data_IF_305370661499
#
_entry.id   IF_305370661499
#
_cell.length_a   1.000
_cell.length_b   1.000
_cell.length_c   1.000
_cell.angle_alpha   90.00
_cell.angle_beta   90.00
_cell.angle_gamma   90.00
#
_symmetry.space_group_name_H-M   'P 1'
#
loop_
_entity.id
_entity.type
_entity.pdbx_description
1 polymer ?
#
# COMPACT_ATOMS: atom_id res chain seq x y z
N UNK A 1 16.19 3.86 -27.78
CA UNK A 1 14.85 4.52 -27.59
C UNK A 1 14.62 5.68 -28.60
N UNK A 2 13.05 5.71 -28.87
CA UNK A 2 12.63 6.19 -30.33
C UNK A 2 12.32 7.76 -29.64
N UNK A 3 13.44 8.97 -29.76
CA UNK A 3 12.94 10.37 -29.59
C UNK A 3 11.88 10.56 -29.17
N UNK A 4 11.03 10.60 -30.39
CA UNK A 4 9.44 11.09 -30.38
C UNK A 4 8.66 9.95 -29.15
N UNK A 5 9.01 9.25 -28.59
CA UNK A 5 7.89 8.43 -27.90
C UNK A 5 8.46 8.75 -26.33
N UNK A 6 9.45 8.91 -26.20
CA UNK A 6 10.16 9.17 -24.36
C UNK A 6 10.78 10.33 -24.27
N UNK A 7 9.59 11.19 -23.41
CA UNK A 7 10.69 12.54 -23.34
C UNK A 7 11.96 12.66 -22.03
N UNK A 8 12.01 11.56 -21.41
CA UNK A 8 12.99 11.98 -20.03
C UNK A 8 13.65 10.06 -20.45
N UNK A 9 13.48 9.96 -19.31
CA UNK A 9 13.53 8.29 -19.44
C UNK A 9 12.63 7.26 -18.83
N UNK A 10 12.54 6.24 -19.43
CA UNK A 10 11.61 5.12 -19.10
C UNK A 10 13.05 3.80 -18.84
N UNK A 11 12.34 2.90 -17.57
CA UNK A 11 13.20 2.31 -16.84
C UNK A 11 12.34 0.90 -16.87
N UNK A 12 12.38 0.07 -17.54
CA UNK A 12 11.80 -1.69 -17.40
C UNK A 12 12.68 -2.39 -16.62
N UNK A 13 11.98 -3.64 -15.93
CA UNK A 13 12.74 -4.28 -15.08
C UNK A 13 12.38 -5.53 -15.49
N UNK A 14 12.53 -7.06 -15.30
CA UNK A 14 12.18 -7.96 -15.43
C UNK A 14 12.57 -9.24 -14.55
N UNK A 15 11.94 -9.80 -13.77
CA UNK A 15 12.42 -10.97 -12.87
C UNK A 15 11.81 -11.71 -13.36
N UNK A 16 12.21 -13.32 -12.66
CA UNK A 16 12.32 -14.38 -12.77
C UNK A 16 12.25 -15.09 -11.62
N UNK A 17 11.30 -16.24 -11.17
CA UNK A 17 11.17 -16.84 -9.88
C UNK A 17 10.35 -18.34 -10.11
N UNK A 18 10.92 -19.48 -9.29
CA UNK A 18 10.46 -20.62 -8.98
C UNK A 18 9.98 -20.79 -8.07
N UNK A 19 8.89 -21.82 -7.81
CA UNK A 19 7.92 -22.26 -6.70
C UNK A 19 7.41 -23.56 -6.82
N UNK A 20 7.85 -24.59 -6.07
CA UNK A 20 6.88 -26.05 -6.21
C UNK A 20 5.28 -25.88 -6.29
N UNK A 21 4.65 -26.30 -7.08
CA UNK A 21 3.34 -26.00 -7.30
C UNK A 21 2.43 -25.94 -6.24
N UNK A 22 3.39 -27.18 -4.89
CA UNK A 22 2.43 -27.31 -3.65
C UNK A 22 2.44 -25.88 -2.78
N UNK A 23 3.44 -25.44 -2.81
CA UNK A 23 4.10 -24.28 -1.91
C UNK A 23 2.97 -22.80 -2.42
N UNK A 24 2.97 -22.83 -3.51
CA UNK A 24 1.89 -21.57 -4.22
C UNK A 24 1.19 -21.42 -3.14
N UNK A 25 1.15 -19.90 -2.77
CA UNK A 25 -0.09 -19.27 -1.98
C UNK A 25 -0.86 -18.60 -2.67
N UNK A 26 -1.93 -18.63 -2.83
CA UNK A 26 -3.00 -17.89 -3.84
C UNK A 26 -3.94 -17.27 -3.02
N UNK A 27 -3.79 -17.79 -1.90
CA UNK A 27 -5.17 -16.96 -0.75
C UNK A 27 -6.27 -17.96 -0.22
N UNK A 28 -6.54 -19.27 -0.83
CA UNK A 28 -7.75 -19.88 -0.83
C UNK A 28 -7.62 -20.48 0.64
N UNK A 29 -6.58 -20.41 1.62
CA UNK A 29 -6.67 -20.81 2.71
C UNK A 29 -6.97 -19.71 3.69
N UNK A 30 -7.32 -18.18 3.15
CA UNK A 30 -7.58 -17.42 3.67
C UNK A 30 -9.05 -17.53 4.87
N UNK A 31 -9.19 -17.53 5.85
CA UNK A 31 -10.61 -17.26 6.69
C UNK A 31 -10.82 -16.67 8.02
N UNK A 32 -11.93 -16.45 7.96
CA UNK A 32 -11.85 -15.91 9.46
C UNK A 32 -11.60 -15.87 10.51
N UNK A 33 -10.99 -15.16 11.26
CA UNK A 33 -9.88 -15.19 12.40
C UNK A 33 -8.44 -16.08 12.08
N UNK A 34 -7.56 -15.47 10.87
CA UNK A 34 -6.50 -15.50 10.50
C UNK A 34 -6.03 -13.35 10.45
N UNK A 35 -5.07 -13.50 11.21
CA UNK A 35 -4.38 -12.16 11.27
C UNK A 35 -4.11 -11.78 9.86
N UNK A 36 -3.50 -10.33 10.04
CA UNK A 36 -3.33 -9.74 9.06
C UNK A 36 -1.95 -9.15 9.80
N UNK A 37 -0.65 -9.38 9.15
CA UNK A 37 0.34 -8.60 9.49
C UNK A 37 1.03 -7.76 8.53
N UNK A 38 0.97 -6.72 9.15
CA UNK A 38 1.55 -5.28 8.15
C UNK A 38 2.76 -5.21 8.37
N UNK A 39 3.77 -5.06 7.22
CA UNK A 39 4.97 -4.63 7.37
C UNK A 39 5.49 -3.42 6.55
N UNK A 40 6.04 -2.32 7.43
CA UNK A 40 6.22 -1.05 7.19
C UNK A 40 6.49 -0.77 5.93
N UNK A 41 6.44 0.44 4.72
CA UNK A 41 6.82 0.63 4.27
C UNK A 41 8.35 1.82 4.18
N UNK A 42 8.84 2.10 3.45
CA UNK A 42 9.96 2.98 3.89
C UNK A 42 9.30 4.60 3.48
N UNK A 43 8.14 4.35 2.36
CA UNK A 43 7.71 5.86 2.39
C UNK A 43 6.51 5.94 0.96
N UNK A 44 6.60 6.57 0.30
CA UNK A 44 5.65 6.34 -0.72
C UNK A 44 6.12 5.39 -2.15
N UNK A 45 6.67 4.43 -1.84
CA UNK A 45 7.50 3.72 -3.23
C UNK A 45 7.53 4.14 -4.56
N UNK A 46 6.87 3.11 -5.03
CA UNK A 46 6.83 3.86 -6.82
C UNK A 46 5.40 4.24 -7.14
N UNK A 47 4.66 4.38 -6.07
CA UNK A 47 3.03 4.75 -6.62
C UNK A 47 2.62 5.94 -5.92
N UNK A 48 1.45 6.85 -7.03
CA UNK A 48 1.35 8.10 -6.73
C UNK A 48 2.47 9.48 -6.81
N UNK A 49 3.50 9.06 -7.19
CA UNK A 49 3.90 10.29 -7.43
C UNK A 49 3.70 11.30 -8.74
N UNK A 50 2.78 11.21 -9.73
CA UNK A 50 1.97 11.91 -10.42
C UNK A 50 1.30 12.69 -9.59
N UNK A 51 0.54 12.42 -8.61
CA UNK A 51 -0.44 12.76 -7.60
C UNK A 51 0.66 14.13 -6.65
N UNK A 52 1.54 13.34 -6.44
CA UNK A 52 2.41 14.09 -5.60
C UNK A 52 3.31 15.17 -6.19
N UNK A 53 3.52 15.15 -7.25
CA UNK A 53 4.14 16.19 -8.26
C UNK A 53 3.28 17.69 -8.35
N UNK A 54 2.05 16.66 -8.60
CA UNK A 54 0.36 17.88 -8.80
C UNK A 54 0.80 18.57 -7.83
N UNK A 55 0.76 18.13 -6.60
CA UNK A 55 0.49 19.06 -5.25
C UNK A 55 1.08 19.72 -4.97
N UNK A 56 2.57 19.60 -5.11
CA UNK A 56 3.42 20.49 -5.04
C UNK A 56 3.65 21.45 -5.77
N UNK A 57 3.49 21.16 -7.22
CA UNK A 57 3.14 22.22 -8.18
C UNK A 57 1.65 23.49 -8.04
N UNK A 58 0.50 22.60 -7.62
CA UNK A 58 -0.50 23.65 -6.63
C UNK A 58 -0.04 24.40 -5.98
N UNK A 59 0.83 23.73 -5.27
CA UNK A 59 1.46 24.54 -3.97
C UNK A 59 2.18 25.46 -3.78
N UNK A 60 2.94 25.76 -5.31
CA UNK A 60 4.16 26.87 -5.79
C UNK A 60 5.41 26.03 -4.84
N UNK A 61 5.51 24.79 -4.61
CA UNK A 61 6.20 24.20 -4.36
C UNK A 61 7.18 23.40 -4.97
N UNK A 62 8.58 22.98 -4.83
CA UNK A 62 9.64 22.38 -5.37
C UNK A 62 9.89 21.22 -5.18
N UNK A 63 10.83 20.12 -5.36
CA UNK A 63 11.20 18.81 -4.99
C UNK A 63 12.26 19.30 -3.70
N UNK A 64 12.27 20.89 -3.91
CA UNK A 64 14.00 20.98 -3.10
C UNK A 64 13.48 21.71 -1.65
N UNK A 65 12.12 21.81 -1.53
CA UNK A 65 11.45 22.39 -1.02
C UNK A 65 11.40 21.15 0.42
N UNK A 66 11.45 22.30 1.98
CA UNK A 66 11.25 20.90 2.67
C UNK A 66 10.00 20.38 2.79
N UNK A 67 10.09 19.09 3.45
CA UNK A 67 8.56 18.81 4.26
C UNK A 67 8.40 18.89 5.09
N UNK A 68 7.18 19.56 5.78
CA UNK A 68 7.42 19.92 7.01
C UNK A 68 7.49 19.07 8.23
N UNK A 69 8.34 19.42 9.23
CA UNK A 69 8.89 18.93 10.20
C UNK A 69 9.35 17.15 9.98
N UNK A 70 9.75 16.89 8.55
CA UNK A 70 11.21 15.88 8.93
C UNK A 70 12.67 16.16 8.50
N UNK A 71 13.03 16.99 8.55
CA UNK A 71 14.14 17.74 8.41
C UNK A 71 14.34 17.21 6.73
N UNK A 72 13.50 16.93 6.10
CA UNK A 72 14.17 16.52 4.62
C UNK A 72 13.08 17.44 3.06
N UNK A 73 13.70 17.32 2.43
CA UNK A 73 13.17 17.74 1.48
C UNK A 73 12.36 17.21 0.85
N UNK A 74 11.38 17.58 -0.76
CA UNK A 74 10.22 16.95 -1.34
C UNK A 74 11.06 15.92 -1.86
N UNK A 75 11.83 15.74 -2.33
CA UNK A 75 12.59 15.19 -3.61
C UNK A 75 13.67 13.63 -2.73
N UNK A 76 13.91 14.28 -1.49
CA UNK A 76 14.52 12.91 -0.28
C UNK A 76 13.16 11.95 -0.29
N UNK A 77 12.36 12.56 0.24
CA UNK A 77 11.22 11.88 0.70
C UNK A 77 10.38 11.27 -0.17
N UNK A 78 10.15 11.21 -1.42
CA UNK A 78 9.80 10.60 -2.48
C UNK A 78 10.62 9.76 -3.30
N UNK A 79 11.80 9.86 -3.17
CA UNK A 79 12.93 9.50 -3.72
C UNK A 79 13.35 8.32 -2.99
N UNK A 80 12.65 7.78 -1.61
CA UNK A 80 13.48 6.98 -0.51
C UNK A 80 13.15 5.62 -0.98
N UNK A 81 13.74 4.84 -1.55
CA UNK A 81 13.70 4.02 -1.87
C UNK A 81 12.38 2.93 -1.44
N UNK A 82 12.07 2.08 -2.57
CA UNK A 82 11.30 1.22 -2.05
C UNK A 82 11.59 0.15 -1.21
N UNK A 83 11.66 -0.46 -0.37
CA UNK A 83 11.54 -1.68 0.58
C UNK A 83 11.51 -2.94 -0.24
N UNK A 84 12.37 -3.65 -0.08
CA UNK A 84 12.79 -5.05 -0.77
C UNK A 84 12.32 -6.00 0.29
N UNK A 85 10.97 -6.69 -0.22
CA UNK A 85 10.62 -7.74 1.09
C UNK A 85 11.34 -9.25 1.18
N UNK A 86 11.84 -9.52 -0.08
CA UNK A 86 11.69 -10.82 -0.50
C UNK A 86 12.77 -11.48 0.50
N UNK A 87 13.67 -11.36 1.07
CA UNK A 87 14.59 -12.08 2.21
C UNK A 87 13.50 -12.25 3.36
N UNK A 88 12.90 -11.65 4.15
CA UNK A 88 12.59 -11.52 5.20
C UNK A 88 11.09 -12.22 4.82
N UNK A 89 10.75 -12.21 3.94
CA UNK A 89 9.42 -12.84 3.63
C UNK A 89 9.58 -14.42 3.29
N UNK A 90 10.42 -15.12 2.26
CA UNK A 90 11.28 -16.38 2.13
C UNK A 90 11.60 -16.74 3.44
N UNK A 91 12.38 -15.93 4.59
CA UNK A 91 12.62 -16.80 5.97
C UNK A 91 11.55 -17.22 6.79
N UNK A 92 10.25 -16.14 6.99
CA UNK A 92 8.80 -16.31 7.46
C UNK A 92 8.35 -17.48 6.61
N UNK A 93 8.25 -17.90 5.39
CA UNK A 93 7.66 -18.93 4.93
C UNK A 93 8.16 -19.96 5.23
N UNK A 94 9.68 -20.23 5.54
CA UNK A 94 10.15 -21.39 6.13
C UNK A 94 10.17 -21.89 7.23
N UNK A 95 8.90 -20.90 7.83
CA UNK A 95 9.02 -21.24 10.03
C UNK A 95 7.62 -20.94 10.07
N UNK A 96 6.85 -20.54 9.48
CA UNK A 96 5.15 -20.38 9.50
C UNK A 96 4.35 -20.63 8.25
N UNK A 97 3.17 -21.35 8.51
CA UNK A 97 2.12 -21.26 7.61
C UNK A 97 1.26 -20.07 7.23
N UNK A 98 1.42 -19.46 6.02
CA UNK A 98 0.53 -18.23 5.62
C UNK A 98 -0.30 -18.45 4.46
N UNK A 99 -1.19 -18.09 4.92
CA UNK A 99 -2.26 -18.04 3.82
C UNK A 99 -2.73 -17.46 2.87
N UNK A 100 -1.93 -15.95 2.60
CA UNK A 100 -2.14 -15.23 1.63
C UNK A 100 -1.17 -14.19 1.89
N UNK A 101 -0.76 -13.44 0.98
CA UNK A 101 0.17 -12.12 0.66
C UNK A 101 -0.15 -10.95 0.03
N UNK A 102 -0.07 -10.20 0.30
CA UNK A 102 -0.27 -8.54 -0.91
C UNK A 102 0.57 -7.60 -0.71
N UNK A 103 0.93 -7.61 -1.67
CA UNK A 103 1.84 -6.35 -2.06
C UNK A 103 1.10 -5.01 -1.89
N UNK A 104 1.37 -3.96 -0.97
CA UNK A 104 0.11 -2.60 -1.18
C UNK A 104 1.13 -1.80 -2.03
N UNK A 105 0.80 -1.68 -3.02
CA UNK A 105 1.03 -0.68 -4.13
C UNK A 105 -0.04 0.47 -4.55
N UNK A 106 -0.23 0.75 -6.31
CA UNK A 106 -1.67 1.35 -5.98
C UNK A 106 -2.41 0.81 -6.21
N UNK A 107 -3.64 1.26 -5.37
CA UNK A 107 -4.90 0.81 -4.81
C UNK A 107 -5.13 0.88 -3.29
N UNK A 108 -3.50 1.29 -2.68
CA UNK A 108 -3.31 0.83 -1.17
C UNK A 108 -3.86 0.10 -0.74
N UNK A 109 -4.60 0.15 0.37
CA UNK A 109 -5.26 -1.13 0.94
C UNK A 109 -6.22 -2.11 0.63
N UNK A 110 -6.62 -1.61 -0.80
CA UNK A 110 -7.88 -2.54 -1.29
C UNK A 110 -6.70 -3.66 -2.23
N UNK A 111 -5.52 -3.36 -2.23
CA UNK A 111 -4.66 -4.78 -2.89
C UNK A 111 -5.10 -5.87 -2.41
N UNK A 112 -5.51 -5.56 -0.57
CA UNK A 112 -5.98 -7.17 -0.19
C UNK A 112 -7.33 -7.47 -0.59
N UNK A 113 -7.87 -7.05 -1.22
CA UNK A 113 -9.39 -7.64 -2.12
C UNK A 113 -8.87 -8.61 -3.09
N UNK A 114 -7.75 -8.53 -3.48
CA UNK A 114 -7.38 -9.36 -4.49
C UNK A 114 -7.24 -10.63 -3.67
N UNK A 115 -6.71 -10.68 -2.95
CA UNK A 115 -6.44 -12.32 -2.21
C UNK A 115 -7.61 -13.29 -2.05
N UNK A 116 -9.03 -12.69 -1.79
CA UNK A 116 -10.38 -13.38 -1.24
C UNK A 116 -11.32 -12.87 -1.35
N UNK A 117 -12.37 -12.73 -2.82
CA UNK A 117 -13.36 -11.88 -2.37
C UNK A 117 -14.64 -11.83 -1.27
N UNK A 118 -14.74 -13.30 -1.04
CA UNK A 118 -15.66 -13.60 0.19
C UNK A 118 -15.23 -13.45 1.46
N UNK A 119 -14.21 -12.63 1.99
CA UNK A 119 -14.04 -12.45 3.60
C UNK A 119 -13.66 -10.92 3.25
N UNK A 120 -13.63 -10.23 4.49
CA UNK A 120 -13.59 -8.83 4.86
C UNK A 120 -12.16 -9.14 5.38
N UNK A 121 -11.58 -7.67 5.20
CA UNK A 121 -10.03 -7.68 5.77
C UNK A 121 -10.25 -6.52 6.49
N UNK A 122 -10.23 -6.69 7.83
CA UNK A 122 -10.36 -5.65 8.78
C UNK A 122 -9.35 -5.13 9.45
N UNK A 123 -8.66 -3.89 9.05
CA UNK A 123 -7.81 -2.68 9.58
C UNK A 123 -7.83 -2.37 10.82
N UNK A 124 -7.94 -2.39 12.11
CA UNK A 124 -8.46 -2.51 13.19
C UNK A 124 -7.43 -1.30 13.83
N UNK A 125 -5.79 -1.89 13.29
CA UNK A 125 -4.72 -0.92 13.89
C UNK A 125 -3.99 -0.63 12.98
N UNK A 126 -4.21 0.01 12.32
CA UNK A 126 -2.77 0.51 10.77
C UNK A 126 -1.91 0.94 11.33
N UNK A 127 -0.74 0.51 10.62
CA UNK A 127 0.77 1.33 10.68
C UNK A 127 0.44 2.78 11.28
N UNK A 128 1.21 3.62 11.43
CA UNK A 128 1.77 5.26 11.42
C UNK A 128 1.86 5.21 9.83
N UNK A 129 1.79 6.29 9.19
CA UNK A 129 1.98 6.64 8.04
C UNK A 129 3.29 7.60 8.18
N UNK A 130 4.28 7.69 7.51
CA UNK A 130 5.53 8.15 7.17
C UNK A 130 5.01 9.43 7.25
N UNK A 131 5.72 10.72 8.18
CA UNK A 131 5.14 12.39 7.99
C UNK A 131 4.84 12.81 6.39
N UNK A 132 5.33 12.42 5.14
CA UNK A 132 5.21 12.27 4.24
C UNK A 132 3.81 12.63 3.29
N UNK A 133 2.83 11.23 4.15
CA UNK A 133 1.88 11.55 3.79
C UNK A 133 1.11 11.90 4.50
N UNK A 134 1.06 12.76 5.61
CA UNK A 134 0.12 13.85 6.29
C UNK A 134 0.53 15.04 5.92
N UNK A 135 1.83 14.82 5.52
CA UNK A 135 1.70 16.49 4.49
C UNK A 135 1.55 16.59 2.73
N UNK A 136 1.34 15.46 2.38
CA UNK A 136 0.85 15.20 1.27
C UNK A 136 -0.75 15.73 1.21
N UNK A 137 -1.43 15.17 2.15
CA UNK A 137 -2.74 14.97 2.54
C UNK A 137 -3.51 16.05 3.31
N UNK A 138 -2.76 16.94 3.82
CA UNK A 138 -2.86 18.59 4.52
C UNK A 138 -2.30 19.23 3.23
N UNK A 139 -1.68 19.48 2.01
CA UNK A 139 -0.99 20.45 1.14
C UNK A 139 -2.17 20.41 0.02
N UNK A 140 -2.47 19.22 0.02
CA UNK A 140 -3.24 18.81 -1.18
C UNK A 140 -4.67 18.78 -1.33
N UNK A 141 -5.43 18.45 0.11
CA UNK A 141 -6.37 18.70 0.65
C UNK A 141 -7.45 17.18 0.37
N UNK A 142 -6.29 16.25 0.31
CA UNK A 142 -6.85 14.94 -0.19
C UNK A 142 -7.35 14.15 0.88
N UNK A 143 -8.38 13.92 0.91
CA UNK A 143 -9.52 12.80 1.92
C UNK A 143 -8.67 11.49 2.17
N UNK A 144 -8.88 11.52 3.63
CA UNK A 144 -8.39 9.68 4.08
C UNK A 144 -8.72 8.54 2.88
N UNK A 145 -9.73 8.45 2.32
CA UNK A 145 -10.16 7.82 1.70
C UNK A 145 -9.20 7.44 0.66
N UNK A 146 -9.56 8.84 -0.26
CA UNK A 146 -8.59 9.10 -1.86
C UNK A 146 -6.84 8.69 -1.21
N UNK A 147 -6.58 8.92 -0.02
CA UNK A 147 -4.82 8.47 0.62
C UNK A 147 -4.84 7.24 0.87
N UNK A 148 -5.28 6.05 1.53
CA UNK A 148 -5.84 5.00 1.63
C UNK A 148 -5.57 3.81 0.60
N UNK A 149 -6.66 4.78 -0.64
CA UNK A 149 -6.53 3.97 -1.92
C UNK A 149 -5.85 4.33 -2.99
N UNK A 150 -4.63 5.39 -2.61
CA UNK A 150 -4.29 5.22 -3.67
C UNK A 150 -2.72 5.33 -2.86
N UNK A 151 -2.00 5.48 -1.89
CA UNK A 151 -0.91 5.22 -1.57
C UNK A 151 -0.90 3.55 -0.33
N UNK A 152 0.22 3.84 -0.25
CA UNK A 152 0.15 2.20 0.92
C UNK A 152 0.05 2.69 2.39
N UNK A 153 -0.19 4.01 2.62
CA UNK A 153 -0.05 4.69 4.03
C UNK A 153 0.82 3.90 5.26
N UNK A 154 2.19 3.74 5.20
CA UNK A 154 2.91 3.52 5.98
C UNK A 154 2.96 1.48 5.85
N UNK A 155 2.36 0.83 5.37
CA UNK A 155 2.23 -0.84 5.39
C UNK A 155 2.57 -0.93 3.62
N UNK A 156 3.64 -1.45 3.51
CA UNK A 156 4.14 -1.78 1.81
C UNK A 156 3.85 -3.18 1.49
N UNK A 157 3.63 -4.16 2.63
CA UNK A 157 3.39 -5.37 2.30
C UNK A 157 2.71 -5.99 3.48
N UNK A 158 1.66 -7.04 3.20
CA UNK A 158 0.70 -7.54 4.25
C UNK A 158 1.04 -9.04 4.21
N UNK A 159 1.31 -9.52 5.23
CA UNK A 159 1.13 -11.55 5.56
C UNK A 159 -0.39 -11.55 6.16
N UNK A 160 -1.45 -13.30 5.55
CA UNK A 160 -2.11 -13.40 6.42
C UNK A 160 -2.13 -14.46 6.92
N UNK A 161 -2.33 -14.66 7.89
CA UNK A 161 -1.79 -15.92 8.79
C UNK A 161 -3.02 -16.44 10.02
N UNK A 162 -3.15 -17.56 10.44
CA UNK A 162 -3.27 -18.02 11.58
C UNK A 162 -2.98 -17.25 12.43
N UNK A 163 -4.12 -17.53 13.69
CA UNK A 163 -3.21 -16.08 14.54
C UNK A 163 -2.25 -16.78 15.57
N UNK A 164 -2.41 -18.10 15.89
CA UNK A 164 -0.87 -19.35 16.51
C UNK A 164 0.08 -18.78 15.96
N UNK A 165 0.42 -18.64 14.56
CA UNK A 165 1.54 -18.25 13.39
C UNK A 165 2.18 -16.99 13.78
N UNK A 166 1.16 -16.21 14.23
CA UNK A 166 1.38 -14.70 14.03
C UNK A 166 3.15 -14.07 15.20
N UNK A 167 3.23 -14.68 16.06
CA UNK A 167 4.55 -14.60 16.45
C UNK A 167 5.73 -15.09 15.46
N UNK A 168 5.31 -16.34 15.23
CA UNK A 168 6.45 -16.83 14.33
C UNK A 168 6.72 -16.25 12.86
N UNK A 169 5.71 -16.18 12.77
CA UNK A 169 5.99 -15.10 11.02
C UNK A 169 6.60 -13.59 11.26
N UNK A 170 5.92 -12.94 12.50
CA UNK A 170 6.50 -11.38 12.79
C UNK A 170 8.23 -11.96 13.10
N UNK A 171 8.40 -12.72 14.30
CA UNK A 171 9.90 -13.06 15.02
C UNK A 171 10.62 -13.57 13.44
N UNK A 172 10.34 -14.21 12.22
CA UNK A 172 10.99 -14.32 11.33
C UNK A 172 11.37 -13.32 10.21
N UNK A 173 10.10 -12.22 10.51
CA UNK A 173 10.70 -11.21 10.16
C UNK A 173 11.62 -9.93 10.04
N UNK A 174 12.01 -9.94 11.54
CA UNK A 174 13.43 -9.55 12.04
C UNK A 174 14.51 -10.19 11.80
N UNK A 175 15.92 -9.36 11.67
CA UNK A 175 15.91 -8.37 12.10
C UNK A 175 15.44 -7.58 10.84
N UNK A 176 15.48 -7.42 9.78
CA UNK A 176 15.40 -6.51 8.16
C UNK A 176 13.91 -5.97 8.67
N UNK A 177 12.84 -6.15 9.33
CA UNK A 177 11.77 -5.47 9.08
C UNK A 177 11.00 -5.81 10.53
N UNK A 178 10.23 -4.36 10.88
CA UNK A 178 9.55 -4.63 12.29
C UNK A 178 7.67 -4.29 11.69
N UNK A 179 7.52 -5.53 11.59
CA UNK A 179 6.29 -6.03 11.17
C UNK A 179 5.54 -6.03 12.47
N UNK A 180 3.89 -6.11 13.05
CA UNK A 180 2.99 -6.16 13.49
C UNK A 180 1.66 -6.45 12.81
N UNK A 181 0.72 -7.17 14.18
CA UNK A 181 -0.61 -7.43 13.41
C UNK A 181 -1.28 -6.06 13.56
N UNK A 182 -1.99 -5.63 12.46
CA UNK A 182 -2.71 -4.74 11.56
C UNK A 182 -4.30 -4.79 11.88
N UNK A 183 -4.04 -6.15 11.90
CA UNK A 183 -6.10 -6.17 11.86
C UNK A 183 -6.36 -8.06 11.69
N UNK A 184 -7.34 -8.36 11.02
CA UNK A 184 -8.02 -9.67 11.19
C UNK A 184 -9.32 -9.82 10.09
N UNK A 185 -8.55 -11.13 9.48
CA UNK A 185 -9.85 -11.38 8.08
C UNK A 185 -11.18 -11.33 8.89
N UNK A 186 -12.66 -11.47 8.39
CA UNK A 186 -13.78 -11.89 9.09
C UNK A 186 -14.79 -12.16 7.98
N UNK A 187 -16.06 -12.57 8.56
CA UNK A 187 -17.20 -12.74 7.33
C UNK A 187 -17.78 -11.22 6.79
N UNK A 188 -17.14 -11.48 5.65
CA UNK A 188 -17.77 -10.41 5.02
C UNK A 188 -17.51 -9.78 3.92
N UNK A 189 -17.19 -8.61 3.11
CA UNK A 189 -16.00 -8.74 1.80
C UNK A 189 -15.87 -7.56 1.54
N UNK A 190 -14.56 -7.48 0.67
CA UNK A 190 -13.72 -6.24 1.15
C UNK A 190 -12.74 -5.71 1.60
N UNK A 191 -12.61 -4.60 2.26
CA UNK A 191 -11.63 -4.47 2.90
C UNK A 191 -12.22 -2.95 4.03
N UNK A 192 -11.50 -2.70 5.44
CA UNK A 192 -12.30 -1.59 6.11
C UNK A 192 -11.49 -1.21 6.74
N UNK A 193 -11.09 -0.20 7.47
CA UNK A 193 -9.95 0.29 8.15
C UNK A 193 -10.99 1.21 9.39
N UNK A 194 -11.76 0.32 10.61
CA UNK A 194 -12.57 1.26 11.49
C UNK A 194 -12.15 2.47 11.99
N UNK A 195 -10.86 2.41 12.29
CA UNK A 195 -10.49 3.60 13.07
C UNK A 195 -10.42 4.73 12.44
N UNK A 196 -10.85 4.88 10.84
CA UNK A 196 -10.54 6.03 10.20
C UNK A 196 -12.03 6.23 9.49
N UNK A 197 -13.41 5.12 9.72
CA UNK A 197 -14.40 5.05 8.93
C UNK A 197 -14.43 4.71 7.73
N UNK A 198 -13.21 3.90 7.07
CA UNK A 198 -13.30 3.81 5.56
C UNK A 198 -13.70 2.31 5.11
N UNK A 199 -14.19 2.00 4.16
CA UNK A 199 -14.72 1.20 3.71
C UNK A 199 -14.09 0.64 2.36
N UNK A 200 -14.16 -0.45 1.12
CA UNK A 200 -14.24 -0.38 0.17
C UNK A 200 -14.42 -1.84 0.17
N UNK A 201 -15.34 -2.55 -1.03
CA UNK A 201 -16.37 -3.38 -1.17
C UNK A 201 -15.62 -4.06 -2.59
N UNK A 202 -15.21 -3.35 -3.26
CA UNK A 202 -14.21 -3.75 -4.59
C UNK A 202 -12.69 -3.69 -5.36
N UNK A 203 -12.45 -4.16 -5.95
CA UNK A 203 -10.90 -3.62 -6.54
C UNK A 203 -11.49 -2.37 -7.83
N UNK A 204 -12.83 -2.24 -8.25
CA UNK A 204 -12.75 -1.94 -9.36
C UNK A 204 -12.67 -0.25 -9.36
N UNK A 205 -11.48 0.07 -9.91
CA UNK A 205 -11.69 1.87 -10.16
C UNK A 205 -13.05 2.39 -10.65
N UNK A 206 -14.17 2.21 -10.58
CA UNK A 206 -15.15 3.02 -10.87
C UNK A 206 -14.77 4.75 -11.13
N UNK A 207 -14.80 5.08 -12.38
CA UNK A 207 -14.76 6.49 -12.70
C UNK A 207 -15.98 6.52 -11.86
N UNK A 208 -15.66 8.35 -11.19
CA UNK A 208 -16.99 8.57 -10.20
C UNK A 208 -17.74 8.98 -11.53
N UNK A 209 -19.32 8.65 -11.36
CA UNK A 209 -20.26 9.09 -12.09
C UNK A 209 -20.52 9.98 -12.08
N UNK A 210 -21.05 11.32 -12.35
CA UNK A 210 -21.53 12.67 -13.06
C UNK A 210 -22.41 12.54 -11.89
N UNK A 211 -22.70 13.61 -11.12
CA UNK A 211 -23.37 14.33 -10.10
C UNK A 211 -22.99 16.03 -9.81
N UNK A 212 -24.13 16.35 -10.73
CA UNK A 212 -24.22 18.16 -10.44
C UNK A 212 -24.42 18.31 -9.48
N UNK A 213 -23.78 19.52 -8.73
CA UNK A 213 -23.35 20.39 -8.29
C UNK A 213 -21.89 20.96 -7.57
N UNK A 214 -21.60 22.33 -7.86
CA UNK A 214 -20.57 22.56 -7.36
C UNK A 214 -18.90 22.59 -7.59
N UNK A 215 -18.50 22.91 -8.87
CA UNK A 215 -17.89 23.86 -8.89
C UNK A 215 -16.48 23.27 -7.86
N UNK A 216 -15.39 22.86 -8.94
CA UNK A 216 -13.90 22.07 -8.83
C UNK A 216 -14.02 20.90 -8.18
N UNK A 217 -13.64 19.50 -8.91
CA UNK A 217 -13.54 18.36 -8.72
C UNK A 217 -12.16 18.55 -9.86
N UNK A 218 -10.95 17.79 -9.41
CA UNK A 218 -10.18 17.44 -9.98
C UNK A 218 -10.29 16.27 -10.64
N UNK A 219 -10.44 15.75 -11.95
CA UNK A 219 -10.38 14.59 -12.79
C UNK A 219 -8.61 13.89 -12.70
N UNK A 220 -8.63 12.91 -12.29
CA UNK A 220 -7.40 11.99 -12.31
C UNK A 220 -7.41 11.47 -13.60
N UNK A 221 -7.34 11.80 -14.79
CA UNK A 221 -6.33 11.71 -16.06
C UNK A 221 -4.80 10.44 -15.83
N UNK A 222 -5.49 9.02 -15.63
CA UNK A 222 -4.29 8.04 -15.57
C UNK A 222 -3.27 8.35 -17.07
N UNK A 223 -2.68 9.19 -17.25
CA UNK A 223 -1.86 8.66 -18.31
C UNK A 223 -0.64 8.43 -17.96
#
# INVERSE_FOLDING_TARGET
VVPELVRELDLAGTCFGAVRKTKIIDGRAIRPRDVIIGVPSTGIHANGLTLARRVLAESALTVLDPVGGSGRSWGEELLEPTAIYVRPVLRALRRATVHGMAHITGGGVRNLIRLKANVEFRISDPLEPPSIFRALAQLGGIESSEMYQTFNMGMGFALVAAEEDAKDVIRSLRPDVKARVVGSVVRGKGVTVPPLGLSWSSYSCAPLGASRADGRRLQLLLG
#
